data_IF_007110598081
#
_entry.id   IF_007110598081
#
_cell.length_a   1.000
_cell.length_b   1.000
_cell.length_c   1.000
_cell.angle_alpha   90.00
_cell.angle_beta   90.00
_cell.angle_gamma   90.00
#
_symmetry.space_group_name_H-M   'P 1'
#
loop_
_entity.id
_entity.type
_entity.pdbx_description
1 polymer ?
#
# COMPACT_ATOMS: atom_id res chain seq x y z
N UNK A 1 3.29 -42.57 16.13
CA UNK A 1 2.89 -41.42 16.36
C UNK A 1 4.32 -40.26 17.27
N UNK A 2 4.91 -39.47 16.58
CA UNK A 2 5.47 -38.23 17.17
C UNK A 2 4.75 -37.01 16.70
N UNK A 3 3.76 -36.63 17.30
CA UNK A 3 3.36 -35.33 17.66
C UNK A 3 4.49 -34.02 17.81
N UNK A 4 4.71 -33.79 16.58
CA UNK A 4 5.44 -32.56 16.84
C UNK A 4 5.04 -31.19 17.21
N UNK A 5 5.13 -30.64 18.13
CA UNK A 5 4.49 -29.30 19.18
C UNK A 5 4.96 -28.46 17.86
N UNK A 6 4.33 -27.70 16.93
CA UNK A 6 4.71 -26.45 16.59
C UNK A 6 4.91 -25.38 17.28
N UNK A 7 5.88 -24.97 17.60
CA UNK A 7 6.99 -23.85 17.98
C UNK A 7 5.78 -22.69 18.48
N UNK A 8 5.61 -22.83 19.23
CA UNK A 8 4.45 -21.49 20.08
C UNK A 8 4.77 -19.77 19.09
N UNK A 9 3.93 -19.79 18.31
CA UNK A 9 3.63 -18.50 16.93
C UNK A 9 3.24 -17.13 17.73
N UNK A 10 4.15 -15.99 18.50
CA UNK A 10 3.19 -14.71 18.75
C UNK A 10 3.05 -13.82 18.07
N UNK A 11 2.04 -13.72 17.53
CA UNK A 11 1.37 -12.11 16.95
C UNK A 11 1.59 -11.41 17.89
N UNK A 12 2.47 -10.51 17.87
CA UNK A 12 2.35 -8.96 18.24
C UNK A 12 2.00 -8.12 17.70
N UNK A 13 0.87 -7.21 18.15
CA UNK A 13 0.44 -6.04 17.69
C UNK A 13 1.20 -4.71 17.92
N UNK A 14 1.75 -4.14 17.60
CA UNK A 14 2.46 -2.47 17.44
C UNK A 14 1.33 -2.05 17.49
N UNK A 15 0.36 -1.64 18.16
CA UNK A 15 -0.18 -0.27 18.31
C UNK A 15 0.69 0.73 19.11
N UNK A 16 0.90 1.94 18.27
CA UNK A 16 1.50 2.78 18.74
C UNK A 16 0.51 4.12 18.83
N UNK A 17 0.23 3.60 20.68
CA UNK A 17 -0.82 4.90 21.49
C UNK A 17 -0.22 5.95 22.12
N UNK A 18 -1.00 7.53 21.30
CA UNK A 18 -0.27 8.11 21.43
C UNK A 18 -1.89 8.70 22.42
N UNK A 19 -1.71 9.58 23.76
CA UNK A 19 -2.59 10.11 24.09
C UNK A 19 -3.93 10.88 23.03
N UNK A 20 -5.23 10.64 23.21
CA UNK A 20 -6.39 11.36 23.00
C UNK A 20 -6.20 12.51 23.63
N UNK A 21 -5.53 13.92 23.04
CA UNK A 21 -5.26 14.75 23.53
C UNK A 21 -3.99 15.79 23.65
N UNK A 22 -4.74 16.76 21.84
CA UNK A 22 -3.59 17.58 21.87
C UNK A 22 -4.13 18.01 20.21
N UNK A 23 -4.59 19.11 20.30
CA UNK A 23 -5.15 19.67 19.03
C UNK A 23 -4.32 18.97 17.95
N UNK A 24 -4.67 18.59 16.70
CA UNK A 24 -4.13 17.81 16.05
C UNK A 24 -3.10 18.70 14.75
N UNK A 25 -1.75 18.56 14.87
CA UNK A 25 -0.83 18.92 14.57
C UNK A 25 -1.39 19.01 13.07
N UNK A 26 -1.66 20.67 12.33
CA UNK A 26 -2.12 20.34 10.96
C UNK A 26 -0.56 20.53 10.69
N UNK A 27 0.03 19.29 9.65
CA UNK A 27 1.18 19.28 8.93
C UNK A 27 1.10 20.16 8.12
N UNK A 28 1.98 20.81 7.65
CA UNK A 28 1.87 21.95 6.69
C UNK A 28 1.34 21.48 5.57
N UNK A 29 0.05 22.49 4.99
CA UNK A 29 -0.71 21.99 3.68
C UNK A 29 0.42 22.62 2.77
N UNK A 30 1.54 21.36 2.01
CA UNK A 30 1.45 21.42 0.38
C UNK A 30 2.27 20.40 0.40
N UNK A 31 2.07 19.29 0.28
CA UNK A 31 2.94 17.85 0.30
C UNK A 31 3.32 17.73 -1.23
N UNK A 32 4.16 17.44 -2.07
CA UNK A 32 4.80 17.62 -3.09
C UNK A 32 4.15 15.72 -3.28
N UNK A 33 4.10 15.34 -4.10
CA UNK A 33 3.17 13.69 -4.55
C UNK A 33 4.14 13.12 -5.04
N UNK A 34 4.60 12.16 -4.61
CA UNK A 34 5.99 11.06 -5.41
C UNK A 34 4.95 9.67 -5.50
N UNK A 35 5.04 9.64 -6.82
CA UNK A 35 4.05 8.58 -7.33
C UNK A 35 4.77 6.91 -7.63
N UNK A 36 4.32 6.03 -7.25
CA UNK A 36 5.26 4.70 -7.93
C UNK A 36 3.99 3.85 -8.41
N UNK A 37 4.14 3.50 -9.80
CA UNK A 37 3.26 3.19 -10.53
C UNK A 37 3.76 1.71 -10.95
N UNK A 38 2.51 0.82 -10.96
CA UNK A 38 2.73 -0.50 -11.04
C UNK A 38 2.05 -0.69 -12.74
N UNK A 39 3.05 -0.60 -13.21
CA UNK A 39 2.49 -0.52 -14.67
C UNK A 39 1.48 -1.73 -15.01
N UNK A 40 1.99 -2.71 -14.68
CA UNK A 40 1.08 -3.79 -14.95
C UNK A 40 -0.02 -4.21 -14.53
N UNK A 41 -0.83 -2.90 -13.79
CA UNK A 41 -1.73 -3.52 -12.53
C UNK A 41 -3.33 -2.49 -13.91
N UNK A 42 -4.24 -3.49 -13.13
CA UNK A 42 -5.54 -2.72 -13.88
C UNK A 42 -6.15 -3.02 -15.46
N UNK A 43 -5.34 -4.70 -15.94
CA UNK A 43 -5.41 -4.42 -17.02
C UNK A 43 -4.85 -3.33 -18.02
N UNK A 44 -3.74 -2.73 -17.88
CA UNK A 44 -2.70 -1.88 -18.79
C UNK A 44 -2.95 -0.29 -18.22
N UNK A 45 -4.22 -0.05 -17.35
CA UNK A 45 -4.63 0.95 -16.96
C UNK A 45 -3.19 2.04 -15.96
N UNK A 46 -2.83 0.82 -15.33
CA UNK A 46 -0.66 1.32 -15.10
C UNK A 46 -0.10 2.01 -16.21
N UNK A 47 -0.14 1.32 -17.21
CA UNK A 47 1.00 2.20 -18.04
C UNK A 47 0.58 3.26 -18.61
N UNK A 48 -1.12 3.48 -18.91
CA UNK A 48 -1.52 4.95 -19.23
C UNK A 48 -1.49 6.02 -18.35
N UNK A 49 -1.32 5.60 -16.62
CA UNK A 49 -1.57 6.60 -16.01
C UNK A 49 0.28 6.77 -15.96
N UNK A 50 0.45 5.64 -15.51
CA UNK A 50 2.50 6.38 -15.56
C UNK A 50 2.30 7.45 -16.47
N UNK A 51 2.23 7.60 -18.07
CA UNK A 51 2.70 7.77 -19.04
C UNK A 51 1.60 9.65 -18.93
N UNK A 52 0.74 9.87 -18.63
CA UNK A 52 -0.47 10.71 -18.19
C UNK A 52 0.25 11.26 -16.96
N UNK A 53 0.63 10.52 -15.69
CA UNK A 53 1.50 11.27 -14.75
C UNK A 53 2.94 12.16 -14.88
N UNK A 54 3.46 10.86 -15.97
CA UNK A 54 5.03 11.64 -16.31
C UNK A 54 4.52 13.28 -17.05
N UNK A 55 3.72 13.36 -17.63
CA UNK A 55 3.22 14.71 -18.54
C UNK A 55 2.79 15.67 -17.56
N UNK A 56 2.86 15.72 -16.40
CA UNK A 56 1.93 16.12 -15.57
C UNK A 56 2.77 16.61 -14.42
N UNK A 57 3.94 16.04 -14.30
CA UNK A 57 4.87 15.74 -12.65
C UNK A 57 6.41 15.92 -13.39
N UNK A 58 7.04 16.32 -12.47
CA UNK A 58 8.47 16.20 -13.25
C UNK A 58 8.65 15.13 -13.02
N UNK A 59 10.05 14.24 -13.72
CA UNK A 59 10.62 13.10 -13.68
C UNK A 59 11.23 12.24 -12.15
N UNK A 60 11.36 13.28 -11.69
CA UNK A 60 12.11 13.05 -10.05
C UNK A 60 10.53 12.45 -9.46
N UNK A 61 8.91 12.49 -9.58
CA UNK A 61 8.31 12.39 -9.17
C UNK A 61 7.13 10.90 -9.49
N UNK A 62 7.95 10.60 -10.81
CA UNK A 62 6.92 9.62 -10.58
C UNK A 62 7.66 8.32 -11.14
N UNK A 63 7.76 7.31 -10.67
CA UNK A 63 8.90 6.32 -10.65
C UNK A 63 7.79 4.77 -10.95
N UNK A 64 8.40 3.93 -11.57
CA UNK A 64 7.81 2.83 -12.20
C UNK A 64 8.30 2.32 -10.67
N UNK A 65 7.06 0.91 -10.47
CA UNK A 65 7.30 0.62 -9.49
C UNK A 65 8.12 -1.10 -9.65
N UNK A 66 9.35 -1.18 -8.69
CA UNK A 66 10.22 -1.91 -8.68
C UNK A 66 11.04 -2.30 -7.22
N UNK A 67 10.45 -3.33 -6.97
CA UNK A 67 10.64 -4.14 -5.50
C UNK A 67 12.70 -3.04 -5.41
N UNK A 68 13.38 -3.51 -5.83
CA UNK A 68 14.73 -3.34 -5.87
C UNK A 68 15.01 -1.68 -5.47
N UNK A 69 14.47 -1.02 -6.09
CA UNK A 69 14.44 1.06 -6.24
C UNK A 69 13.34 1.70 -5.33
N UNK A 70 12.17 0.81 -4.32
CA UNK A 70 11.76 1.37 -3.82
C UNK A 70 12.11 2.10 -2.63
N UNK A 71 12.85 1.10 -1.74
CA UNK A 71 13.40 2.06 -0.32
C UNK A 71 14.29 3.15 -0.61
N UNK A 72 14.69 3.26 -1.88
CA UNK A 72 15.77 4.82 -2.31
C UNK A 72 14.65 5.96 -2.75
N UNK A 73 13.64 5.16 -3.33
CA UNK A 73 12.68 6.41 -3.72
C UNK A 73 12.06 7.02 -2.65
N UNK A 74 11.53 6.45 -1.44
CA UNK A 74 10.70 6.16 -0.58
C UNK A 74 11.47 6.82 0.73
N UNK A 75 13.13 6.71 0.75
CA UNK A 75 13.86 7.31 1.91
C UNK A 75 13.87 9.17 1.16
N UNK A 76 13.98 8.90 0.04
CA UNK A 76 14.01 10.38 -0.51
C UNK A 76 13.06 11.36 -0.39
N UNK A 77 11.60 10.90 -0.63
CA UNK A 77 10.51 11.02 -0.17
C UNK A 77 10.14 11.39 1.70
N UNK A 78 10.77 10.76 2.07
CA UNK A 78 10.82 10.50 3.53
C UNK A 78 11.44 11.97 4.09
N UNK A 79 12.82 12.18 3.18
CA UNK A 79 13.99 13.02 3.80
C UNK A 79 13.47 14.97 3.13
N UNK A 80 12.18 14.81 1.72
CA UNK A 80 12.05 15.61 1.48
C UNK A 80 10.38 16.36 2.16
N UNK A 81 10.48 15.18 3.13
CA UNK A 81 8.11 15.61 3.63
C UNK A 81 7.54 15.29 2.73
N UNK A 82 7.84 14.71 1.11
CA UNK A 82 6.60 14.55 0.46
C UNK A 82 5.86 13.22 0.76
N UNK A 83 4.39 13.24 0.05
CA UNK A 83 3.82 11.84 0.27
C UNK A 83 4.11 10.98 -0.76
N UNK A 84 4.11 9.85 -0.36
CA UNK A 84 4.50 8.62 -1.38
C UNK A 84 2.92 7.88 -1.85
N UNK A 85 2.58 7.32 -3.24
CA UNK A 85 1.56 7.50 -3.76
C UNK A 85 1.99 6.28 -4.08
N UNK A 86 1.02 5.41 -3.77
CA UNK A 86 1.44 3.64 -4.18
C UNK A 86 0.25 3.60 -5.52
N UNK A 87 0.50 3.47 -6.34
CA UNK A 87 -0.40 3.60 -7.56
C UNK A 87 -0.62 1.82 -7.90
N UNK A 88 -1.61 1.33 -7.82
CA UNK A 88 -1.57 -0.29 -8.09
C UNK A 88 -2.80 -1.28 -7.22
N UNK A 89 -2.38 -2.00 -7.09
CA UNK A 89 -3.29 -3.30 -6.35
C UNK A 89 -2.77 -3.70 -4.87
N UNK A 90 -3.36 -4.24 -3.98
CA UNK A 90 -2.69 -4.31 -2.71
C UNK A 90 -1.01 -4.76 -2.62
N UNK A 91 -1.12 -5.90 -3.15
CA UNK A 91 0.67 -6.11 -3.33
C UNK A 91 1.28 -4.90 -3.67
N UNK A 92 0.90 -4.09 -4.44
CA UNK A 92 2.00 -3.01 -4.41
C UNK A 92 2.00 -2.03 -3.59
N UNK A 93 0.41 -1.73 -2.64
CA UNK A 93 0.62 -1.00 -2.02
C UNK A 93 1.42 -1.64 -0.27
N UNK A 94 0.92 -3.00 -0.22
CA UNK A 94 2.05 -3.35 0.85
C UNK A 94 3.11 -3.34 0.70
N UNK A 95 3.71 -3.28 -0.48
CA UNK A 95 5.34 -3.01 -0.72
C UNK A 95 5.36 -1.87 -0.48
N UNK A 96 4.96 -0.82 -0.51
CA UNK A 96 5.07 0.64 -0.76
C UNK A 96 5.42 0.77 1.34
N UNK A 97 3.94 0.17 1.91
CA UNK A 97 4.10 0.70 2.98
C UNK A 97 5.15 -0.09 3.83
N UNK A 98 5.55 -1.04 3.53
CA UNK A 98 6.92 -1.77 4.12
C UNK A 98 8.19 -1.02 3.66
N UNK A 99 8.15 -0.47 2.71
CA UNK A 99 9.32 0.65 2.80
C UNK A 99 9.28 1.94 3.41
N UNK A 100 7.90 2.05 3.42
CA UNK A 100 7.82 3.41 4.21
C UNK A 100 8.20 3.07 5.90
N UNK A 101 7.78 2.39 6.48
CA UNK A 101 7.94 1.76 7.70
C UNK A 101 9.83 1.36 7.71
N UNK A 102 10.52 1.06 6.94
CA UNK A 102 11.66 0.74 6.80
C UNK A 102 12.07 2.17 6.98
N UNK A 103 11.95 2.97 5.79
CA UNK A 103 12.90 4.59 6.06
C UNK A 103 12.33 5.45 6.51
N UNK A 104 11.27 5.08 7.68
CA UNK A 104 10.81 5.91 8.67
C UNK A 104 11.83 6.23 9.55
N UNK A 105 12.15 7.55 9.73
CA UNK A 105 12.85 8.29 10.82
C UNK A 105 11.99 8.30 12.24
N UNK A 106 13.08 9.04 13.53
CA UNK A 106 12.73 8.95 14.72
C UNK A 106 11.35 10.42 14.70
N UNK A 107 12.43 11.27 13.64
CA UNK A 107 10.99 12.68 13.72
C UNK A 107 10.08 12.18 12.15
N UNK A 108 10.61 11.59 11.55
CA UNK A 108 9.73 11.88 9.78
C UNK A 108 9.67 10.49 9.59
N UNK A 109 8.28 10.53 8.88
CA UNK A 109 7.58 9.65 8.14
C UNK A 109 7.03 10.00 7.03
N UNK A 110 7.33 9.32 5.79
CA UNK A 110 6.69 9.39 4.38
C UNK A 110 5.04 9.18 4.24
N UNK A 111 4.26 10.02 4.59
CA UNK A 111 2.73 9.84 4.26
C UNK A 111 2.33 8.37 3.06
N UNK A 112 1.84 7.43 3.27
CA UNK A 112 1.14 6.89 1.74
C UNK A 112 -0.06 6.81 1.70
N UNK A 113 -0.38 7.60 0.27
CA UNK A 113 -1.62 7.32 -0.45
C UNK A 113 -2.02 6.18 -1.15
N UNK A 114 -2.89 6.30 -1.63
CA UNK A 114 -3.43 5.01 -2.96
C UNK A 114 -4.29 5.65 -3.89
N UNK A 115 -3.62 5.26 -5.49
CA UNK A 115 -4.27 5.47 -6.09
C UNK A 115 -5.21 3.78 -6.80
N UNK A 116 -5.96 3.10 -6.85
CA UNK A 116 -6.41 1.79 -6.77
C UNK A 116 -6.60 1.81 -7.92
N UNK A 117 -5.30 0.47 -8.72
CA UNK A 117 -5.37 0.34 -9.53
C UNK A 117 -5.62 -1.47 -9.85
N UNK A 118 -6.21 -1.98 -9.23
CA UNK A 118 -6.48 -3.76 -8.61
C UNK A 118 -7.74 -3.86 -9.01
N UNK A 119 -8.18 -4.73 -8.76
CA UNK A 119 -9.65 -5.46 -8.69
C UNK A 119 -10.20 -5.53 -7.02
N UNK A 120 -8.89 -6.22 -6.51
CA UNK A 120 -9.56 -6.33 -4.76
C UNK A 120 -9.27 -4.74 -3.94
N UNK A 121 -7.80 -3.92 -4.20
CA UNK A 121 -7.91 -2.69 -3.56
C UNK A 121 -9.01 -2.66 -2.44
N UNK A 122 -8.85 -3.58 -1.55
CA UNK A 122 -9.88 -3.72 -0.10
C UNK A 122 -9.41 -2.46 0.56
N UNK A 123 -7.88 -2.50 0.88
CA UNK A 123 -7.25 -1.69 1.56
C UNK A 123 -7.84 0.36 1.29
N UNK A 124 -7.68 0.30 0.01
CA UNK A 124 -8.37 1.62 -0.46
C UNK A 124 -9.66 1.90 -0.93
N UNK A 125 -10.41 0.89 -0.39
CA UNK A 125 -11.85 0.90 -0.27
C UNK A 125 -12.16 1.20 1.31
N UNK A 126 -11.75 0.48 2.40
CA UNK A 126 -11.55 0.46 3.82
C UNK A 126 -10.96 1.99 3.79
N UNK A 127 -9.72 2.61 3.48
CA UNK A 127 -9.74 4.01 3.69
C UNK A 127 -10.63 5.09 2.50
N UNK A 128 -11.09 4.96 2.21
CA UNK A 128 -11.80 5.73 0.98
C UNK A 128 -11.66 6.54 -0.06
N UNK A 129 -10.44 5.73 -0.67
CA UNK A 129 -9.82 6.00 -1.72
C UNK A 129 -10.51 5.83 -3.19
N UNK A 130 -11.40 4.94 -2.93
CA UNK A 130 -11.67 4.03 -4.11
C UNK A 130 -13.46 5.28 -4.52
N UNK A 131 -13.61 6.34 -3.60
CA UNK A 131 -14.68 7.48 -4.27
C UNK A 131 -14.39 7.96 -4.39
N UNK A 132 -12.85 8.86 -4.45
CA UNK A 132 -12.39 10.14 -5.07
C UNK A 132 -12.44 10.00 -6.40
N UNK A 133 -12.43 8.82 -6.99
CA UNK A 133 -12.94 9.39 -8.75
C UNK A 133 -11.67 10.05 -9.48
N UNK A 134 -12.39 10.91 -10.61
CA UNK A 134 -11.41 12.27 -11.17
C UNK A 134 -10.78 13.37 -9.83
N UNK A 135 -10.74 13.21 -9.16
CA UNK A 135 -10.44 14.03 -8.01
C UNK A 135 -9.45 13.41 -7.05
N UNK A 136 -9.25 12.33 -7.21
CA UNK A 136 -8.18 11.23 -6.26
C UNK A 136 -6.47 12.38 -6.35
N UNK A 137 -6.64 12.89 -7.33
CA UNK A 137 -5.31 14.23 -7.09
C UNK A 137 -5.35 14.72 -5.74
N UNK A 138 -6.52 15.58 -6.28
CA UNK A 138 -6.68 17.14 -5.22
C UNK A 138 -7.03 16.38 -3.87
N UNK A 139 -7.57 15.25 -3.57
CA UNK A 139 -8.52 14.08 -2.43
C UNK A 139 -6.84 13.97 -2.03
N UNK A 140 -5.46 13.61 -2.66
CA UNK A 140 -4.15 12.82 -1.96
C UNK A 140 -3.67 14.28 -1.54
N UNK A 141 -3.70 15.27 -2.25
CA UNK A 141 -3.10 16.72 -1.62
C UNK A 141 -3.91 17.37 -0.56
N UNK A 142 -4.81 17.05 -0.23
CA UNK A 142 -5.84 17.89 0.39
C UNK A 142 -6.07 16.86 2.29
N UNK A 143 -5.87 15.71 1.88
CA UNK A 143 -5.78 14.41 2.31
C UNK A 143 -5.57 14.66 4.37
N UNK A 144 -6.26 14.40 5.34
CA UNK A 144 -5.50 14.31 6.47
C UNK A 144 -4.88 13.24 6.52
N UNK A 145 -3.56 13.01 7.73
CA UNK A 145 -3.00 12.00 7.71
C UNK A 145 -3.63 11.33 8.77
N UNK A 146 -3.55 10.23 9.05
CA UNK A 146 -4.26 8.93 9.71
C UNK A 146 -3.19 7.91 10.14
N UNK A 147 -3.06 7.11 11.13
CA UNK A 147 -1.94 5.98 11.71
C UNK A 147 -3.07 4.91 10.80
N UNK A 148 -2.17 3.90 10.58
CA UNK A 148 -2.54 2.72 10.54
C UNK A 148 -1.99 1.54 11.01
N UNK A 149 -3.00 1.12 11.57
CA UNK A 149 -2.03 -0.18 12.42
C UNK A 149 -2.19 -1.42 11.32
N UNK A 150 -0.41 -1.53 12.03
CA UNK A 150 0.03 -2.70 11.15
C UNK A 150 0.38 -4.46 12.12
N UNK A 151 0.02 -5.37 11.83
CA UNK A 151 0.06 -6.55 12.32
C UNK A 151 1.32 -7.27 11.88
N UNK A 152 2.12 -7.96 12.95
CA UNK A 152 3.57 -8.47 12.66
C UNK A 152 3.43 -9.87 13.33
N UNK A 153 3.75 -11.09 12.56
CA UNK A 153 3.97 -11.93 13.15
C UNK A 153 5.02 -12.27 12.79
N UNK A 154 6.03 -13.08 13.95
CA UNK A 154 7.12 -13.67 13.76
C UNK A 154 7.21 -14.99 14.03
N UNK A 155 7.86 -15.68 13.11
CA UNK A 155 8.28 -17.11 13.61
C UNK A 155 9.45 -17.78 13.60
N UNK A 156 9.97 -18.58 13.64
CA UNK A 156 11.53 -19.58 13.23
C UNK A 156 11.84 -18.95 11.72
N UNK A 157 10.99 -18.86 10.80
CA UNK A 157 11.45 -18.17 9.72
C UNK A 157 11.36 -16.95 8.88
N UNK A 158 11.16 -16.30 10.08
CA UNK A 158 11.04 -14.50 10.63
C UNK A 158 10.19 -13.82 10.22
N UNK A 159 9.90 -12.81 10.30
CA UNK A 159 9.01 -11.97 10.34
C UNK A 159 8.18 -11.54 9.50
N UNK A 160 6.49 -10.97 9.45
CA UNK A 160 6.13 -11.05 8.22
C UNK A 160 4.88 -9.98 8.28
N UNK A 161 4.52 -8.46 7.64
CA UNK A 161 3.49 -7.74 8.26
C UNK A 161 2.14 -7.90 7.24
N UNK A 162 0.98 -7.13 7.55
CA UNK A 162 -0.07 -7.59 6.97
C UNK A 162 -0.65 -5.99 7.88
N UNK A 163 -1.60 -5.62 6.78
CA UNK A 163 -2.07 -4.13 6.60
C UNK A 163 -3.56 -3.98 6.95
N UNK A 164 -4.18 -5.19 6.67
CA UNK A 164 -5.30 -5.14 5.98
C UNK A 164 -6.14 -6.99 7.32
N UNK A 165 -5.86 -7.52 6.62
CA UNK A 165 -6.68 -8.89 7.22
C UNK A 165 -5.23 -10.16 6.11
N UNK A 166 -5.27 -11.31 7.20
CA UNK A 166 -5.04 -12.49 6.75
C UNK A 166 -5.57 -13.50 7.31
N UNK A 167 -5.64 -14.63 6.55
CA UNK A 167 -6.59 -15.83 6.20
C UNK A 167 -5.88 -17.11 6.38
N UNK A 168 -6.66 -18.31 7.10
CA UNK A 168 -5.99 -19.71 6.92
C UNK A 168 -6.79 -20.56 6.86
N UNK A 169 -6.23 -21.79 6.73
CA UNK A 169 -7.40 -22.90 6.31
C UNK A 169 -8.05 -22.92 4.74
N UNK A 170 -9.21 -23.07 4.90
CA UNK A 170 -9.83 -22.84 3.39
C UNK A 170 -10.42 -21.79 2.82
N UNK A 171 -10.24 -20.37 3.47
CA UNK A 171 -10.21 -18.96 2.75
C UNK A 171 -9.25 -19.16 1.79
N UNK A 172 -7.43 -19.07 2.54
CA UNK A 172 -6.65 -19.03 1.95
C UNK A 172 -6.37 -19.85 1.01
N UNK A 173 -7.02 -21.38 0.66
CA UNK A 173 -7.16 -21.72 -0.53
C UNK A 173 -8.03 -21.43 -1.93
N UNK A 174 -8.60 -21.05 -1.31
CA UNK A 174 -9.75 -20.10 -2.21
C UNK A 174 -9.31 -18.94 -2.54
N UNK A 175 -9.08 -18.10 -1.95
CA UNK A 175 -7.85 -17.26 -2.71
C UNK A 175 -6.89 -17.31 -3.29
N UNK A 176 -6.03 -18.48 -3.36
CA UNK A 176 -4.98 -19.31 -3.91
C UNK A 176 -5.70 -19.84 -5.46
N UNK A 177 -6.42 -19.90 -5.71
CA UNK A 177 -7.08 -21.01 -6.74
C UNK A 177 -7.88 -19.70 -7.71
N UNK A 178 -7.87 -19.22 -6.88
CA UNK A 178 -8.41 -17.56 -7.50
C UNK A 178 -7.48 -16.95 -8.07
N UNK A 179 -6.17 -16.50 -7.37
CA UNK A 179 -5.08 -15.98 -7.75
C UNK A 179 -4.17 -16.89 -9.32
N UNK A 180 -4.48 -17.78 -9.21
CA UNK A 180 -4.26 -19.00 -10.14
C UNK A 180 -4.70 -19.07 -11.34
N UNK A 181 -6.55 -19.00 -11.21
CA UNK A 181 -7.24 -18.32 -12.42
C UNK A 181 -7.22 -17.18 -13.16
N UNK A 182 -6.67 -16.36 -12.31
CA UNK A 182 -6.71 -14.98 -12.20
C UNK A 182 -5.30 -14.82 -13.55
N UNK A 183 -4.22 -15.59 -13.02
CA UNK A 183 -3.37 -15.70 -13.95
C UNK A 183 -3.30 -15.86 -15.49
N UNK A 184 -3.86 -17.38 -15.21
CA UNK A 184 -4.03 -18.09 -16.47
C UNK A 184 -5.35 -17.57 -17.35
N UNK A 185 -5.92 -17.25 -16.50
CA UNK A 185 -7.12 -16.18 -17.11
C UNK A 185 -7.39 -14.90 -16.69
N UNK A 186 -6.39 -13.43 -17.56
CA UNK A 186 -6.90 -12.70 -16.61
C UNK A 186 -8.29 -11.46 -17.71
N UNK A 187 -8.36 -11.98 -18.24
CA UNK A 187 -9.75 -11.48 -19.14
C UNK A 187 -10.70 -11.83 -18.22
N UNK A 188 -11.30 -12.78 -17.42
CA UNK A 188 -12.17 -12.62 -16.71
C UNK A 188 -12.48 -11.85 -15.48
N UNK A 189 -11.30 -11.26 -15.27
CA UNK A 189 -11.34 -10.12 -14.06
C UNK A 189 -11.17 -9.06 -14.41
N UNK A 190 -11.45 -8.50 -15.43
CA UNK A 190 -11.50 -6.83 -16.02
C UNK A 190 -12.36 -5.87 -16.09
N UNK A 191 -13.22 -6.78 -14.93
CA UNK A 191 -14.55 -6.13 -14.34
C UNK A 191 -14.02 -5.98 -13.38
N UNK A 192 -14.05 -4.59 -12.74
CA UNK A 192 -14.36 -3.68 -11.58
C UNK A 192 -15.94 -4.53 -10.64
N UNK A 193 -15.57 -5.41 -9.69
CA UNK A 193 -16.87 -5.49 -9.15
C UNK A 193 -17.96 -4.14 -8.95
N UNK A 194 -18.44 -3.69 -9.88
CA UNK A 194 -19.61 -3.02 -9.59
C UNK A 194 -20.52 -3.40 -8.39
N UNK A 195 -20.30 -3.10 -7.18
CA UNK A 195 -21.55 -3.43 -6.46
C UNK A 195 -22.06 -1.62 -6.29
#
# INVERSE_FOLDING_TARGET
MHSRRCPATHATVETNQVPLGGAGNILPLVRELVFIVNVSSGGRRGASLLARLQQTFAPDRVHPFAVSHLDAIVARATDDGSAVIACGGDGTVAAVLASAHRCARADREAPVGIIPLGTGNDLARTLGWFTAGPLILASLRSAPVRRLDRWTFSGGDGSRAWFNYCSFGYDARVAQRFHAVRDHHPYLFRATMLN
#
